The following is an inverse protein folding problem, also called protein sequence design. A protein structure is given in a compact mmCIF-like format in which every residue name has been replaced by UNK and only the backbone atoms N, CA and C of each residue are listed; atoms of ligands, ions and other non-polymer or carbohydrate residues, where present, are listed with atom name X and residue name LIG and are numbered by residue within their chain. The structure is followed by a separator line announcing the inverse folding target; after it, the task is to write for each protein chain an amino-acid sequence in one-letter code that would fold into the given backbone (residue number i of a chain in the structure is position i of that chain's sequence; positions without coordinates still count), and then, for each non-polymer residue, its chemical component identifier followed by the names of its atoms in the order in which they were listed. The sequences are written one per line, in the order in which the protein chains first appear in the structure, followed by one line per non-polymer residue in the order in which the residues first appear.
data_IF_759173570345
#
_entry.id   IF_759173570345
#
_cell.length_a   1.000
_cell.length_b   1.000
_cell.length_c   1.000
_cell.angle_alpha   90.00
_cell.angle_beta   90.00
_cell.angle_gamma   90.00
#
_symmetry.space_group_name_H-M   'P 1'
#
loop_
_entity.id
_entity.type
_entity.pdbx_description
1 polymer ?
#
# COMPACT_ATOMS: atom_id res chain seq x y z
N UNK A 1 -7.83 26.99 6.81
CA UNK A 1 -6.24 28.31 6.56
C UNK A 1 -5.11 27.09 7.75
N UNK A 2 -4.82 26.50 6.14
CA UNK A 2 -3.54 25.80 6.74
C UNK A 2 -2.28 26.28 6.30
N UNK A 3 -1.67 27.00 7.26
CA UNK A 3 -0.55 28.07 7.64
C UNK A 3 0.58 27.05 7.61
N UNK A 4 1.22 27.26 6.81
CA UNK A 4 3.27 27.17 6.83
C UNK A 4 3.44 26.58 7.95
N UNK A 5 4.23 25.32 7.16
CA UNK A 5 5.09 24.44 7.44
C UNK A 5 6.34 24.36 6.48
N UNK A 6 6.39 25.64 5.73
CA UNK A 6 8.06 25.72 5.21
C UNK A 6 9.50 26.18 5.61
N UNK A 7 9.84 25.01 6.48
CA UNK A 7 11.31 25.07 7.09
C UNK A 7 12.00 24.08 6.88
N UNK A 8 12.99 23.73 5.82
CA UNK A 8 14.58 23.05 6.10
C UNK A 8 14.19 21.92 6.12
N UNK A 9 13.74 20.68 5.27
CA UNK A 9 13.90 18.92 5.61
C UNK A 9 12.75 18.69 5.26
N UNK A 10 13.25 17.57 4.18
CA UNK A 10 12.47 16.55 3.23
C UNK A 10 11.15 16.60 4.30
N UNK A 11 9.66 17.24 4.33
CA UNK A 11 8.30 17.05 5.07
C UNK A 11 8.08 15.58 4.48
N UNK A 12 7.88 14.49 5.09
CA UNK A 12 7.33 13.25 4.58
C UNK A 12 6.10 13.22 5.03
N UNK A 13 4.52 13.54 4.05
CA UNK A 13 3.33 13.52 4.63
C UNK A 13 3.23 12.65 5.64
N UNK A 14 3.90 11.10 5.61
CA UNK A 14 3.25 9.55 6.45
C UNK A 14 3.68 10.33 7.61
N UNK A 15 4.84 11.17 8.23
CA UNK A 15 4.73 11.47 9.89
C UNK A 15 3.98 12.67 9.92
N UNK A 16 3.30 13.68 8.94
CA UNK A 16 2.60 14.36 9.55
C UNK A 16 1.08 14.45 10.72
N UNK A 17 1.43 15.30 11.82
CA UNK A 17 -0.29 15.23 12.94
C UNK A 17 -0.88 15.14 11.79
N UNK A 18 -2.01 14.47 12.58
CA UNK A 18 -3.61 14.40 12.13
C UNK A 18 -4.51 15.10 13.40
N UNK A 19 -4.97 16.05 13.47
CA UNK A 19 -5.32 17.13 13.73
C UNK A 19 -6.90 16.08 14.68
N UNK A 20 -7.48 16.23 15.89
CA UNK A 20 -8.49 15.98 16.66
C UNK A 20 -8.47 14.03 17.25
N UNK A 21 -6.44 13.72 16.73
CA UNK A 21 -6.52 12.40 16.98
C UNK A 21 -5.86 12.09 18.55
N UNK A 22 -5.40 11.03 18.71
CA UNK A 22 -5.04 10.64 20.13
C UNK A 22 -4.41 8.91 20.27
N UNK A 23 -3.60 8.73 21.16
CA UNK A 23 -3.69 7.50 21.58
C UNK A 23 -4.70 6.43 21.41
N UNK A 24 -5.52 6.75 21.64
CA UNK A 24 -7.10 6.06 21.84
C UNK A 24 -7.59 6.01 20.16
N UNK A 25 -7.05 6.42 19.67
CA UNK A 25 -7.23 6.03 17.92
C UNK A 25 -6.20 4.58 17.55
N UNK A 26 -5.55 4.34 18.29
CA UNK A 26 -4.54 3.39 17.97
C UNK A 26 -4.91 2.28 18.69
N UNK A 27 -4.29 1.23 17.76
CA UNK A 27 -4.41 -0.26 18.73
C UNK A 27 -3.48 -0.50 19.53
N UNK A 28 -3.11 -0.12 20.92
CA UNK A 28 -2.33 -0.77 21.46
C UNK A 28 -1.79 -1.74 21.71
N UNK A 29 -2.30 -2.90 21.82
CA UNK A 29 -1.86 -4.43 21.64
C UNK A 29 -1.61 -4.68 20.42
N UNK A 30 -1.89 -4.42 19.18
CA UNK A 30 -1.05 -4.38 18.26
C UNK A 30 0.22 -3.93 18.09
N UNK A 31 0.57 -2.58 18.71
CA UNK A 31 1.54 -1.69 18.56
C UNK A 31 2.65 -2.57 19.30
N UNK A 32 1.92 -3.02 20.39
CA UNK A 32 2.70 -4.10 21.65
C UNK A 32 3.29 -5.43 21.35
N UNK A 33 2.23 -5.85 20.21
CA UNK A 33 2.95 -7.18 19.39
C UNK A 33 3.88 -6.72 18.39
N UNK A 34 3.73 -5.70 17.51
CA UNK A 34 4.81 -5.56 16.97
C UNK A 34 5.99 -5.09 17.64
N UNK A 35 6.28 -4.14 18.70
CA UNK A 35 7.46 -3.77 18.87
C UNK A 35 8.30 -4.71 19.63
N UNK A 36 7.22 -5.93 20.58
CA UNK A 36 7.55 -7.03 20.88
C UNK A 36 8.44 -8.38 19.85
N UNK A 37 7.78 -8.24 18.75
CA UNK A 37 7.96 -9.25 17.71
C UNK A 37 9.23 -8.43 16.50
N UNK A 38 9.42 -7.32 16.55
CA UNK A 38 10.17 -6.32 15.24
C UNK A 38 11.01 -5.93 15.84
N UNK A 39 10.73 -5.09 16.96
CA UNK A 39 11.92 -4.39 17.72
C UNK A 39 12.32 -4.98 19.01
N UNK A 40 12.09 -6.16 19.30
CA UNK A 40 12.54 -7.09 20.59
C UNK A 40 12.64 -5.96 21.89
N UNK A 41 11.36 -5.11 21.84
CA UNK A 41 11.38 -4.11 23.23
C UNK A 41 9.48 -4.34 23.55
N UNK A 42 9.67 -4.70 24.92
CA UNK A 42 8.50 -5.12 25.83
C UNK A 42 7.72 -3.88 26.20
N UNK A 43 6.84 -3.58 25.34
CA UNK A 43 5.47 -2.44 25.83
C UNK A 43 4.92 -2.87 27.05
N UNK A 44 4.69 -4.13 27.09
CA UNK A 44 3.70 -4.85 27.97
C UNK A 44 4.68 -4.28 29.56
N UNK A 45 5.99 -4.01 29.86
CA UNK A 45 6.29 -4.10 31.17
C UNK A 45 6.56 -2.12 31.60
N UNK A 46 5.90 -1.39 30.05
CA UNK A 46 6.09 -0.02 30.23
C UNK A 46 5.09 0.62 31.26
N UNK A 47 5.25 1.96 31.36
CA UNK A 47 4.37 2.67 32.33
C UNK A 47 4.06 3.58 31.05
N UNK A 48 2.54 4.41 31.23
CA UNK A 48 1.88 5.17 30.28
C UNK A 48 2.37 6.24 29.71
N UNK A 49 3.43 6.92 30.80
CA UNK A 49 3.69 8.02 30.08
C UNK A 49 5.53 7.30 29.39
N UNK A 50 5.79 6.46 29.62
CA UNK A 50 7.13 5.48 28.68
C UNK A 50 6.66 5.25 27.76
N UNK A 51 5.35 4.28 27.30
CA UNK A 51 4.48 4.28 26.21
C UNK A 51 4.57 4.91 25.29
N UNK A 52 3.90 6.16 25.81
CA UNK A 52 3.75 7.41 24.48
C UNK A 52 5.16 8.66 24.49
N UNK A 53 5.87 8.68 25.42
CA UNK A 53 7.45 8.56 24.89
C UNK A 53 8.13 7.49 23.41
N UNK A 54 7.92 6.18 23.75
CA UNK A 54 8.40 5.76 22.96
C UNK A 54 7.38 6.10 21.35
N UNK A 55 6.47 6.06 21.31
CA UNK A 55 5.53 6.16 19.95
C UNK A 55 5.70 7.53 19.83
N UNK A 56 6.01 8.26 20.53
CA UNK A 56 6.76 9.94 20.07
C UNK A 56 7.99 9.69 19.14
N UNK A 57 9.50 9.15 19.77
CA UNK A 57 9.73 8.87 19.21
C UNK A 57 9.98 7.25 18.05
N UNK A 58 9.25 6.78 17.89
CA UNK A 58 9.09 5.99 16.84
C UNK A 58 8.32 7.09 15.54
N UNK A 59 8.03 7.73 15.60
CA UNK A 59 6.73 8.88 15.08
C UNK A 59 5.55 8.31 14.67
N UNK A 60 5.17 7.35 15.50
CA UNK A 60 3.36 6.63 15.77
C UNK A 60 2.74 7.90 15.91
N UNK A 61 3.26 8.51 17.09
CA UNK A 61 2.41 10.15 17.46
C UNK A 61 3.62 11.18 17.48
N UNK A 62 3.12 12.21 17.62
CA UNK A 62 3.51 13.69 17.23
C UNK A 62 2.99 14.69 18.55
N UNK A 63 4.10 15.46 19.10
CA UNK A 63 3.87 16.39 19.73
C UNK A 63 3.58 17.62 19.24
N UNK A 64 2.60 18.26 19.41
CA UNK A 64 2.51 19.69 18.88
C UNK A 64 1.81 20.85 19.52
N UNK A 65 2.48 21.61 20.18
CA UNK A 65 1.92 23.13 21.20
C UNK A 65 1.52 22.44 22.31
N UNK A 66 2.32 21.25 22.86
CA UNK A 66 1.65 20.42 24.10
C UNK A 66 0.97 19.49 23.95
N UNK A 67 0.44 18.94 23.02
CA UNK A 67 -0.79 18.12 22.66
C UNK A 67 -0.18 17.34 21.75
N UNK A 68 -0.33 15.61 22.53
CA UNK A 68 0.02 14.52 21.46
C UNK A 68 -1.23 14.30 20.65
N UNK A 69 -0.77 13.85 19.08
CA UNK A 69 -1.71 13.53 18.30
C UNK A 69 -1.02 12.31 17.52
N UNK A 70 -1.99 11.83 16.24
CA UNK A 70 -1.13 10.28 16.22
C UNK A 70 -0.62 11.27 14.90
N UNK A 71 0.66 10.38 14.33
CA UNK A 71 0.94 10.43 12.91
C UNK A 71 -0.10 10.47 12.28
N UNK A 72 -0.45 10.79 10.47
CA UNK A 72 -0.74 9.44 9.22
C UNK A 72 -0.11 8.55 9.12
N UNK A 73 1.17 7.82 8.96
CA UNK A 73 1.49 6.47 9.44
C UNK A 73 1.27 6.19 10.04
N UNK A 74 1.32 6.30 11.41
CA UNK A 74 0.97 5.80 12.58
C UNK A 74 -0.78 5.35 12.72
N UNK A 75 -1.44 5.84 12.00
CA UNK A 75 -2.76 5.86 11.82
C UNK A 75 -2.69 4.78 10.73
N UNK A 76 -2.05 4.76 9.95
CA UNK A 76 -2.29 3.71 8.68
C UNK A 76 -1.43 2.53 8.86
N UNK A 77 -0.91 2.41 10.14
CA UNK A 77 -0.44 0.97 10.17
C UNK A 77 -1.30 0.46 11.54
N UNK A 78 -1.49 1.40 12.43
CA UNK A 78 -1.93 1.23 13.89
C UNK A 78 -3.42 1.48 14.35
N UNK A 79 -3.99 2.22 13.50
CA UNK A 79 -5.00 2.84 13.51
C UNK A 79 -6.64 2.42 13.62
N UNK A 80 -7.13 2.67 14.54
CA UNK A 80 -8.67 2.58 14.73
C UNK A 80 -9.97 3.11 13.83
N UNK A 81 -10.80 2.26 13.38
CA UNK A 81 -11.58 3.27 12.58
C UNK A 81 -11.31 4.37 11.94
N UNK A 82 -10.13 4.09 11.00
CA UNK A 82 -8.64 5.09 10.29
C UNK A 82 -10.08 6.07 8.85
N UNK A 83 -11.43 5.47 8.61
CA UNK A 83 -12.24 6.08 7.98
C UNK A 83 -12.64 7.47 8.38
N UNK A 84 -13.25 7.43 9.19
CA UNK A 84 -13.22 8.40 9.67
C UNK A 84 -12.42 9.78 10.29
N UNK A 85 -10.78 9.35 9.68
CA UNK A 85 -10.21 10.69 9.91
C UNK A 85 -9.42 10.86 8.88
N UNK A 86 -9.52 9.48 7.98
CA UNK A 86 -8.90 9.47 6.62
C UNK A 86 -9.51 8.49 5.24
N UNK A 87 -10.49 9.33 5.26
CA UNK A 87 -11.67 8.60 3.87
C UNK A 87 -11.41 8.51 2.75
N UNK A 88 -9.48 8.92 2.73
CA UNK A 88 -9.18 8.81 0.96
C UNK A 88 -7.71 6.95 1.57
N UNK A 89 -7.97 6.89 2.90
CA UNK A 89 -7.42 5.70 2.93
C UNK A 89 -8.22 4.44 2.23
N UNK A 90 -7.33 3.43 2.02
CA UNK A 90 -8.18 2.35 1.27
C UNK A 90 -7.93 2.23 -0.22
N UNK A 91 -8.60 1.03 -0.76
CA UNK A 91 -8.94 0.66 -2.54
C UNK A 91 -10.16 0.73 -2.11
N UNK A 92 -10.52 0.61 -3.60
CA UNK A 92 -12.00 0.69 -4.52
C UNK A 92 -11.67 -0.52 -5.51
N UNK A 93 -12.07 -1.39 -5.47
CA UNK A 93 -11.86 -2.86 -6.60
C UNK A 93 -12.90 -2.51 -7.57
N UNK A 94 -12.80 -2.91 -8.55
CA UNK A 94 -13.80 -3.17 -9.85
C UNK A 94 -13.64 -4.29 -10.50
N UNK A 95 -14.45 -5.51 -10.77
CA UNK A 95 -14.06 -6.50 -11.85
C UNK A 95 -15.42 -6.14 -12.91
N UNK A 96 -14.36 -5.62 -14.15
CA UNK A 96 -15.34 -5.84 -15.14
C UNK A 96 -15.92 -7.19 -16.14
N UNK A 97 -16.88 -7.21 -16.88
CA UNK A 97 -16.65 -8.07 -17.95
C UNK A 97 -16.28 -7.19 -19.01
N UNK A 98 -15.57 -7.90 -19.93
CA UNK A 98 -14.50 -7.66 -21.23
C UNK A 98 -13.75 -6.39 -20.93
N UNK A 99 -13.60 -6.27 -21.94
CA UNK A 99 -11.67 -4.81 -21.75
C UNK A 99 -12.09 -3.07 -21.50
N UNK A 100 -13.33 -3.03 -21.40
CA UNK A 100 -13.75 -1.37 -20.89
C UNK A 100 -14.44 -1.74 -19.60
N UNK A 101 -14.16 -0.40 -19.07
CA UNK A 101 -14.99 0.04 -17.52
C UNK A 101 -16.63 0.48 -17.86
N UNK A 102 -16.76 0.66 -19.22
CA UNK A 102 -18.27 0.47 -19.77
C UNK A 102 -18.94 -0.64 -19.58
N UNK A 103 -18.12 -2.11 -19.48
CA UNK A 103 -18.87 -3.28 -19.35
C UNK A 103 -19.33 -3.31 -18.22
N UNK A 104 -19.97 -4.38 -18.39
CA UNK A 104 -20.88 -4.51 -16.95
C UNK A 104 -20.49 -5.16 -15.82
N UNK A 105 -20.68 -4.93 -14.50
CA UNK A 105 -19.54 -4.84 -13.11
C UNK A 105 -19.66 -6.01 -12.69
N UNK A 106 -19.24 -7.01 -12.49
CA UNK A 106 -18.93 -8.21 -12.10
C UNK A 106 -18.60 -8.37 -10.62
N UNK A 107 -17.61 -7.23 -9.88
CA UNK A 107 -17.75 -7.23 -8.35
C UNK A 107 -17.26 -5.89 -8.16
N UNK A 108 -17.35 -5.59 -7.20
CA UNK A 108 -16.98 -4.14 -6.38
C UNK A 108 -16.93 -4.61 -4.79
N UNK A 109 -15.44 -4.21 -4.47
CA UNK A 109 -14.92 -3.92 -3.28
C UNK A 109 -14.55 -2.76 -2.50
N UNK A 110 -14.74 -2.13 -1.38
CA UNK A 110 -14.15 -1.14 -1.39
C UNK A 110 -13.53 -1.34 0.48
N UNK A 111 -12.49 -1.79 0.49
CA UNK A 111 -11.47 -1.97 1.20
C UNK A 111 -10.81 -0.58 2.42
N UNK A 112 -11.11 -0.39 3.59
CA UNK A 112 -10.27 0.16 4.16
C UNK A 112 -9.83 -0.15 5.61
N UNK A 113 -8.59 0.22 6.35
CA UNK A 113 -8.60 -0.36 7.82
C UNK A 113 -7.07 -0.15 7.33
N UNK A 114 -6.07 -0.87 8.24
CA UNK A 114 -4.61 -1.26 7.94
C UNK A 114 -4.35 -1.56 7.10
N UNK A 115 -2.82 -0.56 6.45
CA UNK A 115 -2.76 -1.13 5.26
C UNK A 115 -2.34 -2.76 4.69
N UNK A 116 -1.84 -3.58 6.16
CA UNK A 116 -1.56 -4.69 5.88
C UNK A 116 -2.95 -5.74 6.42
N UNK A 117 -3.49 -5.06 6.70
CA UNK A 117 -4.99 -5.67 6.62
C UNK A 117 -5.35 -5.44 5.10
N UNK A 118 -5.60 -4.54 4.58
CA UNK A 118 -5.91 -4.42 2.72
C UNK A 118 -5.01 -5.27 2.33
N UNK A 119 -3.74 -5.02 2.21
CA UNK A 119 -2.85 -5.87 1.43
C UNK A 119 -3.14 -6.91 1.17
N UNK A 120 -3.48 -8.03 2.76
CA UNK A 120 -4.20 -9.13 2.48
C UNK A 120 -5.64 -9.61 1.78
N UNK A 121 -6.48 -8.98 2.47
CA UNK A 121 -7.36 -9.02 1.91
C UNK A 121 -7.71 -8.63 -0.01
N UNK A 122 -6.99 -7.27 -0.31
CA UNK A 122 -6.77 -7.49 -1.55
C UNK A 122 -6.37 -8.57 -2.61
N UNK A 123 -5.39 -8.94 -1.69
CA UNK A 123 -4.93 -10.49 -2.54
C UNK A 123 -6.17 -11.33 -2.43
N UNK A 124 -6.76 -11.71 -1.56
CA UNK A 124 -8.02 -12.91 -1.72
C UNK A 124 -8.95 -12.38 -2.47
N UNK A 125 -9.44 -11.05 -3.06
CA UNK A 125 -10.19 -10.69 -3.51
C UNK A 125 -9.66 -11.02 -5.07
N UNK A 126 -8.27 -10.24 -5.32
CA UNK A 126 -7.74 -10.72 -6.70
C UNK A 126 -8.14 -12.45 -7.04
N UNK A 127 -7.23 -13.42 -6.23
CA UNK A 127 -7.40 -14.35 -6.25
C UNK A 127 -8.70 -15.41 -6.95
N UNK A 128 -10.16 -14.70 -5.59
CA UNK A 128 -10.96 -15.02 -6.05
C UNK A 128 -11.78 -14.40 -7.59
N UNK A 129 -11.24 -13.43 -7.83
CA UNK A 129 -12.15 -12.71 -9.05
C UNK A 129 -11.04 -13.61 -10.65
N UNK A 130 -9.91 -14.31 -9.84
CA UNK A 130 -9.19 -15.07 -11.07
C UNK A 130 -9.59 -16.40 -11.74
N UNK A 131 -10.50 -16.60 -13.00
CA UNK A 131 -10.79 -17.36 -13.23
C UNK A 131 -10.23 -18.70 -13.26
N UNK A 132 -10.08 -19.86 -12.52
CA UNK A 132 -9.33 -20.74 -12.83
C UNK A 132 -9.46 -21.63 -13.78
N UNK A 133 -8.73 -21.64 -14.84
CA UNK A 133 -9.34 -22.20 -15.71
C UNK A 133 -8.52 -23.74 -15.77
N UNK A 134 -9.42 -24.99 -15.15
CA UNK A 134 -8.80 -26.26 -14.60
C UNK A 134 -8.68 -26.83 -16.44
N UNK A 135 -7.56 -26.00 -16.84
CA UNK A 135 -7.18 -27.17 -18.19
C UNK A 135 -6.94 -27.89 -18.03
N UNK A 136 -7.87 -29.50 -17.91
CA UNK A 136 -6.97 -30.98 -17.82
C UNK A 136 -6.35 -31.17 -18.94
N UNK A 137 -5.14 -31.22 -19.44
CA UNK A 137 -4.05 -31.43 -20.20
C UNK A 137 -3.50 -32.90 -19.63
N UNK A 138 -3.86 -33.65 -20.33
CA UNK A 138 -3.36 -35.44 -19.85
C UNK A 138 -2.59 -35.63 -18.74
N UNK A 139 -2.99 -36.40 -17.88
CA UNK A 139 -2.16 -36.70 -16.58
C UNK A 139 -1.64 -36.19 -15.79
N UNK A 140 -1.49 -35.05 -16.20
CA UNK A 140 -0.56 -33.91 -15.16
C UNK A 140 -1.46 -32.46 -15.14
N UNK A 141 -2.19 -31.99 -13.98
CA UNK A 141 -2.72 -30.79 -14.13
C UNK A 141 -1.19 -29.66 -14.01
N UNK A 142 -1.36 -29.44 -15.32
CA UNK A 142 -0.29 -27.73 -15.12
C UNK A 142 -1.41 -26.60 -15.20
N UNK A 143 -1.71 -26.10 -14.14
CA UNK A 143 -2.12 -24.84 -13.74
C UNK A 143 -1.09 -23.66 -13.99
N UNK A 144 -1.11 -23.13 -15.30
CA UNK A 144 -0.64 -21.96 -15.79
C UNK A 144 -1.16 -20.68 -14.54
N UNK A 145 -0.54 -20.69 -14.16
CA UNK A 145 -0.91 -18.85 -13.19
C UNK A 145 -0.54 -17.91 -14.36
N UNK A 146 -2.00 -17.65 -13.84
CA UNK A 146 -2.41 -16.15 -14.96
C UNK A 146 -1.60 -14.88 -14.59
N UNK A 147 -1.49 -14.87 -13.42
CA UNK A 147 -1.01 -13.79 -12.42
C UNK A 147 0.20 -14.17 -11.08
N UNK A 148 1.35 -14.42 -11.17
CA UNK A 148 1.63 -15.06 -10.17
C UNK A 148 1.33 -14.26 -8.86
N UNK A 149 1.32 -14.97 -7.68
CA UNK A 149 0.92 -14.45 -6.72
C UNK A 149 1.98 -13.44 -5.95
N UNK A 150 3.03 -13.50 -6.52
CA UNK A 150 4.46 -12.97 -6.01
C UNK A 150 4.17 -11.21 -6.40
N UNK A 151 3.74 -11.46 -7.79
CA UNK A 151 3.23 -9.88 -8.64
C UNK A 151 2.28 -9.13 -8.11
N UNK A 152 1.26 -10.14 -8.08
CA UNK A 152 -0.26 -9.20 -6.99
C UNK A 152 0.42 -8.71 -5.74
N UNK A 153 0.90 -9.39 -5.50
CA UNK A 153 1.40 -9.23 -3.96
C UNK A 153 2.32 -7.48 -3.52
N UNK A 154 3.42 -7.51 -4.50
CA UNK A 154 4.05 -6.33 -4.77
C UNK A 154 3.36 -5.21 -5.33
N UNK A 155 2.32 -5.61 -6.59
CA UNK A 155 1.50 -4.45 -7.07
C UNK A 155 0.94 -3.69 -6.13
N UNK A 156 0.11 -4.70 -5.13
CA UNK A 156 -0.56 -4.28 -3.98
C UNK A 156 0.18 -3.19 -3.22
N UNK A 157 0.98 -3.80 -2.79
CA UNK A 157 1.91 -3.48 -1.57
C UNK A 157 2.42 -1.94 -2.19
N UNK A 158 2.96 -1.89 -3.21
CA UNK A 158 3.41 -0.73 -4.10
C UNK A 158 2.82 -0.05 -3.77
N UNK A 159 1.34 0.38 -4.24
CA UNK A 159 -0.12 0.85 -4.30
C UNK A 159 -0.24 1.56 -2.91
N UNK A 160 0.20 0.56 -1.78
CA UNK A 160 -0.15 0.95 -0.90
C UNK A 160 0.74 2.33 0.22
N UNK A 161 2.04 1.60 -0.26
CA UNK A 161 3.13 2.69 0.50
C UNK A 161 3.86 3.60 -0.28
N UNK A 162 3.47 3.41 -1.80
CA UNK A 162 3.93 4.47 -2.35
C UNK A 162 2.84 5.73 -2.90
N UNK A 163 1.55 5.50 -2.15
CA UNK A 163 0.20 6.79 -2.72
C UNK A 163 0.74 7.43 -2.01
N UNK A 164 0.14 8.99 -2.34
CA UNK A 164 0.22 10.08 -1.81
C UNK A 164 -0.70 10.47 -0.91
N UNK A 165 -0.38 10.18 0.31
CA UNK A 165 -1.83 10.38 1.19
C UNK A 165 -2.43 11.91 1.41
N UNK A 166 -1.73 12.79 1.17
CA UNK A 166 -1.80 14.28 0.84
C UNK A 166 -3.29 14.39 -0.15
N UNK A 167 -3.25 13.56 -1.07
CA UNK A 167 -4.30 13.62 -1.87
C UNK A 167 -6.18 13.24 -1.31
N UNK A 168 -6.79 14.11 -0.92
CA UNK A 168 -8.42 13.66 -0.45
C UNK A 168 -9.06 13.57 -1.56
N UNK A 169 -9.80 12.53 -1.33
CA UNK A 169 -11.37 12.36 -1.99
C UNK A 169 -10.87 11.21 -3.58
N UNK A 170 -9.57 10.72 -3.55
CA UNK A 170 -9.33 9.78 -3.80
C UNK A 170 -8.14 8.69 -3.34
N UNK A 171 -9.45 7.17 -3.70
CA UNK A 171 -8.51 6.16 -3.12
C UNK A 171 -7.78 5.35 -4.23
N UNK A 172 -6.66 4.55 -3.75
CA UNK A 172 -6.24 3.46 -4.81
C UNK A 172 -7.51 3.12 -5.77
N UNK A 173 -7.33 2.97 -6.71
CA UNK A 173 -8.56 1.99 -7.72
C UNK A 173 -7.87 0.35 -8.68
N UNK A 174 -8.31 -0.16 -8.40
CA UNK A 174 -7.58 -1.63 -8.97
C UNK A 174 -8.83 -2.22 -9.50
N UNK A 175 -8.84 -1.86 -10.62
CA UNK A 175 -9.76 -2.34 -12.62
C UNK A 175 -8.98 -3.63 -12.50
N UNK A 176 -9.92 -4.57 -12.44
CA UNK A 176 -9.99 -5.87 -13.14
C UNK A 176 -10.38 -5.91 -14.55
N UNK A 177 -10.07 -6.47 -15.57
CA UNK A 177 -10.49 -6.86 -16.92
C UNK A 177 -10.56 -8.34 -17.12
N UNK A 178 -11.32 -8.52 -18.39
CA UNK A 178 -10.26 -10.31 -18.79
C UNK A 178 -9.37 -10.06 -19.12
N UNK A 179 -8.50 -9.64 -20.08
CA UNK A 179 -6.80 -9.21 -20.80
C UNK A 179 -5.76 -8.77 -19.23
N UNK A 180 -6.36 -7.64 -18.15
CA UNK A 180 -5.43 -7.26 -17.35
C UNK A 180 -5.70 -7.09 -15.55
N UNK A 181 -4.87 -6.47 -15.23
CA UNK A 181 -5.58 -5.64 -13.74
C UNK A 181 -4.70 -4.47 -13.80
N UNK A 182 -5.50 -3.19 -13.50
CA UNK A 182 -4.66 -2.26 -13.08
C UNK A 182 -4.51 -1.71 -12.28
N UNK A 183 -3.47 -0.52 -11.52
CA UNK A 183 -3.21 -0.66 -10.26
C UNK A 183 -3.51 0.87 -10.58
N UNK A 184 -4.00 1.90 -9.78
CA UNK A 184 -4.25 3.56 -10.41
C UNK A 184 -3.99 3.55 -8.60
N UNK A 185 -2.52 4.17 -8.41
CA UNK A 185 -2.55 4.97 -7.01
C UNK A 185 -2.31 6.67 -7.55
N UNK A 186 -3.01 7.21 -6.18
CA UNK A 186 -3.38 8.57 -6.15
C UNK A 186 -1.20 8.93 -6.13
N UNK A 187 -1.17 10.32 -7.31
CA UNK A 187 0.40 11.11 -7.02
C UNK A 187 1.23 10.72 -7.80
N UNK A 188 1.26 11.40 -8.77
CA UNK A 188 2.57 11.56 -9.99
C UNK A 188 4.11 10.72 -8.84
N UNK A 189 5.09 10.44 -9.79
CA UNK A 189 6.20 9.98 -9.54
C UNK A 189 6.97 11.65 -9.07
N UNK A 190 7.34 11.48 -8.28
CA UNK A 190 8.70 12.30 -7.63
C UNK A 190 9.85 12.54 -8.73
N UNK A 191 9.70 13.94 -9.08
CA UNK A 191 11.12 14.47 -10.06
C UNK A 191 12.36 13.82 -10.31
N UNK A 192 13.08 13.37 -9.20
CA UNK A 192 13.94 12.56 -9.00
C UNK A 192 14.21 11.12 -9.76
N UNK A 193 12.97 10.37 -10.49
CA UNK A 193 12.33 8.88 -10.63
C UNK A 193 11.53 9.13 -11.58
N UNK A 194 12.02 8.04 -12.76
CA UNK A 194 11.19 8.52 -14.05
C UNK A 194 11.09 6.88 -14.14
N UNK A 195 10.24 6.61 -14.90
CA UNK A 195 10.06 5.19 -15.30
C UNK A 195 11.03 4.22 -15.63
N UNK A 196 12.10 4.66 -16.27
CA UNK A 196 13.12 3.68 -17.26
C UNK A 196 14.26 3.47 -15.76
N UNK A 197 13.92 4.49 -14.88
CA UNK A 197 14.79 4.31 -13.73
C UNK A 197 14.70 3.41 -12.39
N UNK A 198 12.73 3.38 -12.76
CA UNK A 198 12.28 2.31 -11.89
C UNK A 198 12.50 0.97 -12.46
N UNK A 199 12.71 0.57 -13.73
CA UNK A 199 12.93 -0.87 -14.36
C UNK A 199 14.08 -1.49 -14.51
N UNK A 200 15.13 -0.33 -13.59
CA UNK A 200 16.15 -1.16 -13.45
C UNK A 200 16.60 -1.03 -11.42
N UNK A 201 15.74 -0.59 -11.13
CA UNK A 201 15.43 -0.51 -9.43
C UNK A 201 15.71 0.53 -8.73
N UNK A 202 15.88 1.69 -9.38
CA UNK A 202 15.74 2.99 -8.73
C UNK A 202 14.59 3.04 -8.22
N UNK A 203 14.16 3.51 -6.60
CA UNK A 203 13.28 3.95 -5.75
C UNK A 203 13.05 5.45 -5.16
N UNK A 204 12.03 5.46 -4.94
CA UNK A 204 12.34 6.27 -3.79
C UNK A 204 10.86 6.17 -2.91
N UNK A 205 11.44 6.42 -1.84
CA UNK A 205 10.54 6.12 -0.56
C UNK A 205 9.70 7.57 -0.43
N UNK A 206 8.52 8.50 -1.13
CA UNK A 206 7.44 8.95 -0.75
C UNK A 206 7.21 8.78 0.80
N UNK A 207 6.94 7.32 1.27
CA UNK A 207 6.32 7.95 2.59
C UNK A 207 7.18 6.93 3.08
N UNK A 208 8.68 7.32 3.59
CA UNK A 208 9.97 6.31 4.44
C UNK A 208 9.06 5.49 5.23
N UNK A 209 8.53 5.74 6.68
CA UNK A 209 7.88 5.65 7.32
C UNK A 209 6.86 4.18 7.25
N UNK A 210 6.31 4.35 6.27
CA UNK A 210 5.12 3.73 5.70
C UNK A 210 6.15 2.34 5.14
N UNK A 211 7.00 2.83 4.54
CA UNK A 211 8.03 1.53 3.91
C UNK A 211 9.11 0.95 4.83
N UNK A 212 9.45 1.37 5.77
CA UNK A 212 9.67 1.37 7.28
C UNK A 212 9.05 0.13 8.10
N UNK A 213 7.93 0.32 8.27
CA UNK A 213 6.79 -0.47 9.25
C UNK A 213 6.71 -1.97 8.17
N UNK A 214 6.38 -1.16 6.99
CA UNK A 214 5.68 -2.68 6.07
C UNK A 214 6.89 -3.49 5.57
N UNK A 215 8.26 -2.97 5.77
CA UNK A 215 9.37 -3.99 5.71
C UNK A 215 9.66 -4.96 6.75
N UNK A 216 9.92 -4.04 7.93
CA UNK A 216 9.33 -4.78 9.49
C UNK A 216 8.82 -6.24 9.36
N UNK A 217 7.41 -5.73 8.78
CA UNK A 217 6.60 -6.64 8.73
C UNK A 217 6.28 -7.80 7.44
N UNK A 218 7.34 -7.70 6.62
CA UNK A 218 7.88 -7.72 5.50
C UNK A 218 7.32 -7.89 4.51
N UNK A 219 6.14 -6.96 4.03
CA UNK A 219 5.28 -6.81 3.22
C UNK A 219 6.00 -6.42 1.98
N UNK A 220 7.25 -5.84 2.37
CA UNK A 220 7.91 -5.41 1.08
C UNK A 220 9.15 -4.96 1.70
N UNK A 221 9.88 -5.27 0.27
CA UNK A 221 12.00 -5.35 0.42
C UNK A 221 12.31 -3.95 0.04
N UNK A 222 13.47 -3.47 0.65
CA UNK A 222 13.98 -1.96 0.26
C UNK A 222 15.13 -2.29 -0.38
N UNK A 223 15.39 -3.73 -1.83
CA UNK A 223 16.43 -3.16 -2.38
C UNK A 223 16.02 -2.50 -3.45
N UNK A 224 14.61 -2.12 -3.92
CA UNK A 224 14.58 -1.72 -5.35
C UNK A 224 13.35 -2.51 -6.48
N UNK A 225 13.86 -3.69 -5.77
CA UNK A 225 13.79 -5.01 -6.80
C UNK A 225 12.30 -4.97 -7.15
N UNK A 226 11.44 -4.34 -6.42
CA UNK A 226 9.65 -4.72 -6.72
C UNK A 226 9.81 -5.11 -8.40
N UNK A 227 9.18 -3.68 -8.76
CA UNK A 227 9.34 -3.35 -10.28
C UNK A 227 10.18 -4.45 -11.54
N UNK A 228 11.54 -4.38 -11.49
CA UNK A 228 12.33 -5.20 -11.93
C UNK A 228 11.88 -6.49 -11.69
N UNK A 229 11.41 -7.01 -10.46
CA UNK A 229 10.54 -8.31 -10.27
C UNK A 229 9.41 -8.74 -10.98
N UNK A 230 8.48 -7.51 -10.98
CA UNK A 230 7.36 -7.65 -11.89
C UNK A 230 7.42 -7.95 -12.84
N UNK A 231 8.72 -7.16 -13.50
CA UNK A 231 8.68 -7.38 -15.30
C UNK A 231 9.26 -8.93 -15.67
N UNK A 232 10.40 -8.72 -14.71
CA UNK A 232 10.78 -10.19 -14.55
C UNK A 232 10.29 -11.54 -15.18
N UNK A 233 8.97 -11.45 -13.82
CA UNK A 233 7.90 -12.93 -13.35
C UNK A 233 7.11 -12.94 -14.57
N UNK A 234 6.49 -11.82 -15.15
CA UNK A 234 5.43 -11.38 -16.07
C UNK A 234 6.28 -11.94 -17.32
N UNK A 235 6.99 -11.83 -17.77
CA UNK A 235 8.16 -12.12 -18.90
C UNK A 235 8.83 -13.56 -18.96
N UNK A 236 8.71 -14.10 -17.80
CA UNK A 236 9.25 -15.64 -17.83
C UNK A 236 8.08 -16.61 -18.03
N UNK A 237 6.57 -16.39 -17.38
CA UNK A 237 5.60 -16.69 -17.77
C UNK A 237 5.13 -16.39 -19.25
N UNK A 238 5.57 -15.95 -20.00
CA UNK A 238 5.69 -15.34 -21.71
C UNK A 238 4.23 -14.35 -21.80
N UNK A 239 3.80 -14.05 -20.70
CA UNK A 239 2.62 -12.52 -20.61
C UNK A 239 3.64 -11.34 -21.33
N UNK A 240 2.47 -10.91 -21.77
CA UNK A 240 3.02 -9.33 -22.03
C UNK A 240 3.82 -8.41 -21.21
N UNK A 241 5.01 -7.42 -21.68
CA UNK A 241 5.74 -6.74 -20.12
C UNK A 241 4.91 -5.52 -19.83
N UNK A 242 4.21 -5.70 -18.14
CA UNK A 242 4.03 -4.73 -17.37
C UNK A 242 4.17 -3.55 -17.79
N UNK A 243 2.78 -2.62 -17.88
CA UNK A 243 3.22 -1.17 -18.50
C UNK A 243 2.86 0.07 -17.39
N UNK A 244 3.94 0.86 -16.99
CA UNK A 244 4.20 1.31 -15.87
C UNK A 244 3.68 3.57 -16.55
N UNK A 245 2.90 3.90 -16.20
CA UNK A 245 2.43 5.11 -16.96
C UNK A 245 2.14 6.37 -15.66
N UNK A 246 2.53 7.35 -16.22
CA UNK A 246 1.79 8.70 -15.53
C UNK A 246 0.78 9.18 -15.84
N UNK A 247 -0.64 9.30 -15.13
CA UNK A 247 -1.75 10.29 -16.11
C UNK A 247 -2.23 11.29 -15.34
N UNK A 248 -2.17 12.61 -15.50
CA UNK A 248 -2.58 13.54 -14.48
C UNK A 248 -2.10 13.17 -13.88
N UNK A 249 -2.90 13.14 -12.41
CA UNK A 249 -2.08 13.16 -10.83
C UNK A 249 -1.95 11.44 -10.38
N UNK A 250 -2.01 10.61 -11.52
CA UNK A 250 -1.95 9.35 -10.75
C UNK A 250 -0.33 8.46 -11.31
N UNK A 251 -0.15 7.67 -10.83
CA UNK A 251 0.60 6.39 -11.35
C UNK A 251 -0.38 5.17 -11.74
N UNK A 252 -0.10 4.60 -12.96
CA UNK A 252 -0.85 3.17 -12.97
C UNK A 252 0.40 2.05 -13.78
N UNK A 253 0.24 0.88 -13.05
CA UNK A 253 0.97 -0.11 -13.10
C UNK A 253 -0.23 -0.94 -13.57
N UNK A 254 0.10 -1.33 -15.01
CA UNK A 254 -0.86 -2.56 -16.04
C UNK A 254 -0.51 -3.82 -15.88
N UNK A 255 -0.75 -4.80 -15.53
CA UNK A 255 -0.18 -6.33 -15.64
C UNK A 255 -1.53 -6.99 -16.57
N UNK A 256 -0.69 -7.23 -17.56
CA UNK A 256 -1.47 -8.20 -18.41
C UNK A 256 -1.66 -9.44 -18.24
N UNK A 257 -2.15 -10.35 -18.21
CA UNK A 257 -2.61 -11.57 -18.26
C UNK A 257 -1.60 -12.69 -19.05
N UNK A 258 -1.15 -13.80 -18.75
CA UNK A 258 -0.89 -14.42 -19.25
C UNK A 258 -0.73 -15.61 -20.14
#
# INVERSE_FOLDING_TARGET
MIGIFETNGSIHFDISPVNNTSIKDLNLDIIRDYFFEYNTFDLYEEDKKSIERILINADILKQIDGKVTCSVGGLLIFGKNIDNVMPQNGISFAHFNGNEITGDLIDKKVLCGRLQDIADQMLVILKNNIKNPSTINQLKRQEKEEYPALVLREAIVNSLVHRNYSILGSKIRIFMFDDRIEFHSPGKLPNTVTIEKMKIGVSYARNPFLVKYMENMRYIDQLGRGIPMIIKTMKDIGAREPVLQESGEEFILTIYKA
#
